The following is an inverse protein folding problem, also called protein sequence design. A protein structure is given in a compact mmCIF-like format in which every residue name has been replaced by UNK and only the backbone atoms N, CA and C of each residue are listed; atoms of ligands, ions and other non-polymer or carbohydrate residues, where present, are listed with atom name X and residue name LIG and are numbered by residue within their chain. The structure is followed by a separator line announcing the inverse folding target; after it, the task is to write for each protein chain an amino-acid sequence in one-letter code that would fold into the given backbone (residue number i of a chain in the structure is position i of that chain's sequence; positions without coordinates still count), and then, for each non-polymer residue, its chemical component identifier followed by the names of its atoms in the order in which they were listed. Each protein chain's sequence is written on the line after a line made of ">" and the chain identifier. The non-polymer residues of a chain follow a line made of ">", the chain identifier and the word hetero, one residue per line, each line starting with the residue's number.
data_IF_040124733957
#
_entry.id   IF_040124733957
#
_cell.length_a   1.000
_cell.length_b   1.000
_cell.length_c   1.000
_cell.angle_alpha   90.00
_cell.angle_beta   90.00
_cell.angle_gamma   90.00
#
_symmetry.space_group_name_H-M   'P 1'
#
loop_
_entity.id
_entity.type
_entity.pdbx_description
1 polymer ?
#
# COMPACT_ATOMS: atom_id res chain seq x y z
N UNK A 1 4.02 19.87 37.50
CA UNK A 1 4.88 21.43 37.19
C UNK A 1 4.71 21.83 36.80
N UNK A 2 4.21 23.49 37.32
CA UNK A 2 3.42 24.09 36.23
C UNK A 2 3.84 24.26 35.04
N UNK A 3 5.25 24.33 34.58
CA UNK A 3 6.07 24.26 33.51
C UNK A 3 6.08 22.97 32.60
N UNK A 4 5.71 22.06 32.83
CA UNK A 4 5.32 20.38 31.99
C UNK A 4 4.99 20.70 31.24
N UNK A 5 4.96 20.34 30.11
CA UNK A 5 3.83 20.10 28.88
C UNK A 5 4.07 18.71 28.07
N UNK A 6 3.07 18.19 27.26
CA UNK A 6 2.67 17.18 26.96
C UNK A 6 1.63 17.25 25.48
N UNK A 7 2.35 17.01 23.78
CA UNK A 7 1.69 16.87 22.83
C UNK A 7 1.62 16.20 22.26
N UNK A 8 0.51 16.29 21.00
CA UNK A 8 1.12 15.47 20.13
C UNK A 8 0.44 13.63 20.36
N UNK A 9 -0.49 13.75 21.67
CA UNK A 9 -1.12 12.24 22.44
C UNK A 9 -1.82 11.09 20.97
N UNK A 10 -1.14 9.85 21.06
CA UNK A 10 -1.66 8.42 20.58
C UNK A 10 -1.97 7.93 21.43
N UNK A 11 -2.64 7.01 20.96
CA UNK A 11 -3.54 5.75 21.62
C UNK A 11 -3.50 5.21 20.82
N UNK A 12 -3.09 3.20 21.37
CA UNK A 12 -3.69 2.45 20.69
C UNK A 12 -3.91 1.12 21.57
N UNK A 13 -4.38 0.07 21.20
CA UNK A 13 -5.24 -1.04 21.98
C UNK A 13 -4.67 -2.21 21.16
N UNK A 14 -3.22 -3.23 21.94
CA UNK A 14 -2.94 -4.13 21.34
C UNK A 14 -2.88 -5.76 22.21
N UNK A 15 -3.74 -6.70 21.21
CA UNK A 15 -4.15 -7.77 22.31
C UNK A 15 -5.24 -6.68 23.37
N UNK A 16 -4.55 -7.21 24.56
CA UNK A 16 -5.62 -6.61 25.98
C UNK A 16 -5.31 -5.26 26.58
N UNK A 17 -3.78 -5.04 25.63
CA UNK A 17 -2.90 -3.54 26.42
C UNK A 17 -3.38 -2.59 25.85
N UNK A 18 -3.18 -1.61 26.55
CA UNK A 18 -3.71 0.13 26.21
C UNK A 18 -2.27 0.41 26.56
N UNK A 19 -1.94 1.72 25.29
CA UNK A 19 -0.76 2.20 25.07
C UNK A 19 -0.97 3.73 25.17
N UNK A 20 -0.45 4.86 25.31
CA UNK A 20 -0.36 5.98 25.23
C UNK A 20 0.80 6.55 25.08
N UNK A 21 1.16 6.69 23.63
CA UNK A 21 2.15 7.87 23.50
C UNK A 21 2.39 9.44 23.40
N UNK A 22 3.15 10.23 23.78
CA UNK A 22 3.47 11.86 23.58
C UNK A 22 4.71 12.11 23.54
N UNK A 23 4.40 13.22 23.02
CA UNK A 23 5.70 14.31 23.36
C UNK A 23 5.82 14.98 24.25
N UNK A 24 6.60 15.13 25.11
CA UNK A 24 7.16 16.04 26.96
C UNK A 24 8.23 16.43 26.55
N UNK A 25 7.84 17.56 27.00
CA UNK A 25 9.49 18.41 27.49
C UNK A 25 8.97 18.75 28.86
N UNK A 26 9.88 19.08 29.80
CA UNK A 26 9.83 19.21 31.56
C UNK A 26 9.46 20.80 31.64
N UNK A 27 10.22 21.38 30.84
CA UNK A 27 9.85 23.19 30.72
C UNK A 27 9.56 23.51 29.21
N UNK A 28 8.35 23.87 29.17
CA UNK A 28 7.94 24.06 27.85
C UNK A 28 8.05 25.31 27.37
N UNK A 29 8.38 26.24 28.45
CA UNK A 29 9.04 27.40 28.02
C UNK A 29 10.66 27.44 27.60
N UNK A 30 11.09 27.00 28.18
CA UNK A 30 12.51 26.35 27.83
C UNK A 30 12.89 25.82 26.90
N UNK A 31 12.39 25.31 26.22
CA UNK A 31 11.98 24.18 24.97
C UNK A 31 11.68 25.05 24.12
N UNK A 32 10.64 26.03 24.17
CA UNK A 32 10.19 26.54 22.82
C UNK A 32 10.56 28.28 22.77
N UNK A 33 10.96 28.80 24.06
CA UNK A 33 11.41 29.85 23.99
C UNK A 33 13.11 30.25 24.16
N UNK A 34 13.86 29.31 24.67
CA UNK A 34 14.62 29.40 24.63
C UNK A 34 16.06 28.03 24.22
N UNK A 35 15.09 27.27 23.70
CA UNK A 35 16.03 25.88 22.63
C UNK A 35 17.19 25.50 23.76
N UNK A 36 16.92 25.41 25.21
CA UNK A 36 17.42 24.83 26.17
C UNK A 36 17.00 23.19 26.65
N UNK A 37 15.70 23.27 26.41
CA UNK A 37 14.61 22.02 26.45
C UNK A 37 14.41 21.22 25.61
N UNK A 38 13.47 20.07 25.25
CA UNK A 38 13.45 19.54 24.03
C UNK A 38 12.75 18.48 24.35
N UNK A 39 11.39 18.35 23.25
CA UNK A 39 10.17 17.36 23.19
C UNK A 39 11.08 16.30 22.49
N UNK A 40 10.75 15.02 23.76
CA UNK A 40 11.25 13.45 23.54
C UNK A 40 9.84 12.86 23.67
N UNK A 41 10.42 11.77 22.86
CA UNK A 41 8.60 10.77 22.83
C UNK A 41 9.15 9.86 23.72
N UNK A 42 7.81 9.41 24.38
CA UNK A 42 7.58 9.23 25.90
C UNK A 42 6.23 8.23 25.57
N UNK A 43 6.50 6.93 26.29
CA UNK A 43 4.99 6.32 26.53
C UNK A 43 4.84 5.71 27.90
N UNK A 44 3.66 5.09 27.48
CA UNK A 44 3.44 4.55 29.09
C UNK A 44 2.38 3.69 28.33
N UNK A 45 1.97 2.09 29.03
CA UNK A 45 1.52 1.08 28.84
C UNK A 45 0.74 0.59 30.05
N UNK A 46 -0.98 0.54 30.10
CA UNK A 46 -1.77 -0.37 30.70
C UNK A 46 -1.47 -1.75 30.30
N UNK A 47 -0.86 -2.54 31.61
CA UNK A 47 -1.11 -3.77 31.61
C UNK A 47 -2.22 -4.82 32.20
N UNK A 48 -3.34 -4.87 30.87
CA UNK A 48 -4.24 -5.78 31.37
C UNK A 48 -4.44 -7.03 32.57
N UNK A 49 -2.95 -7.84 32.04
CA UNK A 49 -2.72 -9.29 32.57
C UNK A 49 -2.55 -9.15 33.98
N UNK A 50 -1.54 -7.91 34.78
CA UNK A 50 -1.69 -7.41 36.02
C UNK A 50 -2.79 -7.42 36.70
N UNK A 51 -4.06 -7.09 36.43
CA UNK A 51 -5.32 -6.65 36.60
C UNK A 51 -5.14 -4.80 37.05
N UNK A 52 -4.99 -4.62 35.94
CA UNK A 52 -4.91 -3.34 35.55
C UNK A 52 -3.75 -2.14 36.10
N UNK A 53 -2.44 -2.09 35.21
CA UNK A 53 -1.58 -1.28 36.52
C UNK A 53 -0.74 -0.55 35.28
N UNK A 54 -0.62 0.65 35.19
CA UNK A 54 0.01 1.95 34.49
C UNK A 54 1.94 1.26 34.50
N UNK A 55 2.51 1.07 33.27
CA UNK A 55 4.12 1.26 34.02
C UNK A 55 4.62 2.71 33.86
N UNK A 56 5.91 2.24 34.18
CA UNK A 56 6.68 3.64 34.33
C UNK A 56 6.49 4.30 33.00
N UNK A 57 6.64 5.79 32.36
CA UNK A 57 6.75 6.54 31.42
C UNK A 57 7.93 5.77 31.08
N UNK A 58 8.66 5.32 29.57
CA UNK A 58 9.55 5.27 28.65
C UNK A 58 9.96 6.13 27.42
N UNK A 59 11.08 6.93 28.23
CA UNK A 59 11.48 7.97 27.00
C UNK A 59 12.05 7.38 25.54
N UNK A 60 11.45 7.09 24.21
CA UNK A 60 11.78 6.27 23.39
C UNK A 60 12.57 6.79 22.41
N UNK A 61 12.67 8.17 22.31
CA UNK A 61 13.34 9.04 21.35
C UNK A 61 14.72 9.35 22.08
N UNK A 62 14.68 9.33 23.06
CA UNK A 62 16.24 9.30 23.62
C UNK A 62 17.02 10.71 23.09
N UNK A 63 16.62 11.63 22.50
CA UNK A 63 17.41 12.63 22.35
C UNK A 63 18.16 13.78 23.36
N UNK A 64 18.94 13.83 23.33
CA UNK A 64 20.13 14.92 23.83
C UNK A 64 20.53 16.06 23.88
N UNK A 65 20.28 16.08 22.33
CA UNK A 65 20.44 17.61 21.99
C UNK A 65 19.28 18.18 21.86
N UNK A 66 19.56 19.09 22.65
CA UNK A 66 18.06 20.13 22.81
C UNK A 66 17.90 21.23 21.84
N UNK A 67 18.80 21.18 20.64
CA UNK A 67 18.49 21.70 18.98
C UNK A 67 17.27 20.82 18.42
N UNK A 68 17.05 19.68 19.09
CA UNK A 68 16.05 18.80 18.10
C UNK A 68 14.75 18.19 19.36
N UNK A 69 13.70 18.53 18.31
CA UNK A 69 12.25 18.41 18.66
C UNK A 69 11.90 16.91 18.02
N UNK A 70 10.92 15.97 19.28
CA UNK A 70 10.39 15.34 18.65
C UNK A 70 8.90 15.85 18.00
N UNK A 71 8.63 14.93 16.84
CA UNK A 71 7.66 15.72 16.46
C UNK A 71 6.34 14.53 16.15
N UNK A 72 5.24 14.18 15.57
CA UNK A 72 4.16 13.80 14.90
C UNK A 72 5.02 11.95 15.86
N UNK A 73 4.74 11.72 16.94
CA UNK A 73 4.33 10.49 17.39
C UNK A 73 3.19 9.80 16.73
N UNK A 74 4.06 8.16 16.78
CA UNK A 74 3.15 7.64 15.92
C UNK A 74 2.87 6.19 16.76
N UNK A 75 1.71 5.39 16.87
CA UNK A 75 1.60 4.15 17.88
C UNK A 75 0.92 3.43 16.29
N UNK A 76 1.49 2.06 16.29
CA UNK A 76 1.03 1.44 14.93
C UNK A 76 0.73 -0.01 15.36
N UNK A 77 -0.68 -0.75 15.72
CA UNK A 77 -0.70 -1.80 16.16
C UNK A 77 -0.49 -3.12 14.61
N UNK A 78 -0.44 -4.07 15.24
CA UNK A 78 -0.19 -5.33 14.23
C UNK A 78 -1.78 -5.63 13.65
N UNK A 79 -2.23 -5.37 12.26
CA UNK A 79 -3.73 -5.63 11.90
C UNK A 79 -3.87 -7.34 12.11
N UNK A 80 -5.25 -7.69 12.55
CA UNK A 80 -5.78 -8.86 12.45
C UNK A 80 -5.56 -10.10 11.70
N UNK A 81 -5.82 -11.03 12.10
CA UNK A 81 -4.96 -12.53 11.28
C UNK A 81 -6.06 -12.47 9.73
N UNK A 82 -5.29 -12.72 9.00
CA UNK A 82 -5.46 -12.87 7.14
C UNK A 82 -5.88 -14.44 6.84
N UNK A 83 -5.90 -14.36 5.59
CA UNK A 83 -5.93 -15.29 5.31
C UNK A 83 -4.51 -16.61 5.35
N UNK A 84 -4.39 -17.60 5.45
CA UNK A 84 -3.38 -18.60 5.66
C UNK A 84 -2.80 -18.48 6.87
N UNK A 85 -2.98 -17.76 7.70
CA UNK A 85 -2.59 -18.08 9.20
C UNK A 85 -3.59 -19.61 9.82
N UNK A 86 -3.04 -20.06 11.06
CA UNK A 86 -3.28 -21.50 11.11
C UNK A 86 -4.23 -21.43 11.90
N UNK A 87 -5.70 -21.77 11.18
CA UNK A 87 -6.95 -22.00 11.67
C UNK A 87 -6.24 -22.80 13.58
N UNK A 88 -6.62 -22.86 14.70
CA UNK A 88 -6.40 -23.80 15.80
C UNK A 88 -7.56 -24.88 15.38
N UNK A 89 -8.12 -24.45 15.17
CA UNK A 89 -9.62 -25.90 14.74
C UNK A 89 -9.65 -26.33 13.57
N UNK A 90 -8.67 -26.56 12.54
CA UNK A 90 -8.47 -27.35 11.52
C UNK A 90 -6.73 -26.83 11.14
N UNK A 91 -5.46 -27.49 12.08
CA UNK A 91 -4.83 -27.53 12.05
C UNK A 91 -4.13 -28.12 10.80
N UNK A 92 -4.51 -29.43 9.57
CA UNK A 92 -3.94 -29.74 8.98
C UNK A 92 -4.45 -29.78 7.43
N UNK A 93 -5.23 -27.56 7.74
CA UNK A 93 -5.60 -27.14 6.25
C UNK A 93 -4.42 -26.94 5.25
N UNK A 94 -4.12 -27.44 4.07
CA UNK A 94 -2.75 -27.06 3.20
C UNK A 94 -2.96 -25.39 2.83
N UNK A 95 -3.94 -24.52 3.36
CA UNK A 95 -3.67 -23.40 2.81
C UNK A 95 -2.63 -22.34 4.68
N UNK A 96 -2.56 -23.64 5.53
CA UNK A 96 -1.64 -22.84 6.61
C UNK A 96 -0.34 -22.59 6.05
N UNK A 97 0.35 -21.53 5.02
CA UNK A 97 1.57 -21.88 4.45
C UNK A 97 1.97 -20.13 5.19
N UNK A 98 1.64 -19.37 5.48
CA UNK A 98 2.06 -17.80 5.68
C UNK A 98 1.66 -17.23 7.35
N UNK A 99 2.81 -17.67 7.67
CA UNK A 99 3.08 -16.85 8.95
C UNK A 99 2.93 -15.60 9.59
N UNK A 100 3.22 -14.69 8.35
CA UNK A 100 3.42 -13.56 8.43
C UNK A 100 1.53 -13.12 8.18
N UNK A 101 0.68 -13.51 8.44
CA UNK A 101 -0.66 -13.43 8.27
C UNK A 101 -0.88 -13.47 9.45
N UNK A 102 -0.65 -13.85 10.37
CA UNK A 102 -0.88 -14.16 11.76
C UNK A 102 -1.03 -13.08 12.64
N UNK A 103 -1.69 -12.62 13.51
CA UNK A 103 -1.48 -11.17 14.22
C UNK A 103 -0.63 -11.73 15.27
N UNK A 104 0.14 -11.06 15.45
CA UNK A 104 0.87 -11.28 17.09
C UNK A 104 0.53 -9.68 17.55
N UNK A 105 0.11 -10.11 18.96
CA UNK A 105 -0.96 -9.22 20.07
C UNK A 105 0.37 -8.98 20.92
N UNK A 106 1.40 -8.92 20.68
CA UNK A 106 2.71 -9.18 21.88
C UNK A 106 3.58 -7.47 20.87
N UNK A 107 2.81 -7.44 19.61
CA UNK A 107 3.60 -6.74 18.78
C UNK A 107 3.34 -5.29 18.25
N UNK A 108 3.78 -4.04 18.56
CA UNK A 108 3.46 -2.68 18.52
C UNK A 108 4.99 -1.88 17.78
N UNK A 109 4.38 -1.44 16.55
CA UNK A 109 5.26 -0.62 15.80
C UNK A 109 5.36 0.80 16.96
N UNK A 110 6.40 1.73 16.65
CA UNK A 110 6.11 2.88 17.49
C UNK A 110 7.47 3.96 16.11
N UNK A 111 6.53 5.00 15.69
CA UNK A 111 6.99 6.28 15.28
C UNK A 111 7.31 7.24 15.18
N UNK A 112 8.45 8.10 15.33
CA UNK A 112 8.45 9.60 15.52
C UNK A 112 8.95 10.67 13.84
N UNK A 113 8.52 11.78 13.63
CA UNK A 113 9.82 12.53 12.94
C UNK A 113 10.66 13.17 14.16
N UNK A 114 11.57 13.95 14.03
CA UNK A 114 12.38 14.68 14.22
C UNK A 114 12.39 16.31 13.61
N UNK A 115 12.49 17.55 14.26
CA UNK A 115 12.95 18.83 13.80
C UNK A 115 13.64 19.57 14.71
N UNK A 116 13.81 20.51 13.45
CA UNK A 116 15.23 21.51 14.85
C UNK A 116 14.17 22.81 15.58
N UNK A 117 14.83 22.55 16.86
CA UNK A 117 14.35 22.96 18.09
C UNK A 117 14.95 24.69 17.68
N UNK A 118 13.98 25.24 16.95
CA UNK A 118 14.38 26.93 17.20
C UNK A 118 13.69 27.79 17.76
N UNK A 119 14.51 29.40 17.58
CA UNK A 119 13.83 29.93 18.97
C UNK A 119 12.24 30.15 18.08
N UNK A 120 10.80 30.20 18.55
CA UNK A 120 9.83 30.49 17.98
C UNK A 120 9.20 31.58 17.64
N UNK A 121 10.37 33.06 17.96
CA UNK A 121 9.90 33.75 17.32
C UNK A 121 10.83 34.84 15.96
N UNK A 122 11.73 33.40 15.88
CA UNK A 122 12.66 33.89 15.09
C UNK A 122 13.21 32.94 13.64
N UNK A 123 12.54 31.33 13.40
CA UNK A 123 12.78 30.87 12.24
C UNK A 123 11.83 29.97 12.29
N UNK A 124 11.73 29.30 11.23
CA UNK A 124 10.59 28.22 10.72
C UNK A 124 11.10 27.00 11.65
N UNK A 125 11.04 25.95 11.60
CA UNK A 125 11.33 24.92 12.10
C UNK A 125 11.84 24.09 10.48
N UNK A 126 12.84 23.34 10.44
CA UNK A 126 13.47 22.64 9.54
C UNK A 126 13.32 20.82 9.70
N UNK A 127 12.64 20.26 9.36
CA UNK A 127 12.40 18.75 9.39
C UNK A 127 13.32 18.17 9.16
N UNK A 128 13.95 17.05 10.42
CA UNK A 128 15.05 16.40 10.14
C UNK A 128 14.68 14.96 9.85
N UNK A 129 14.49 13.55 10.67
CA UNK A 129 14.54 12.42 10.35
C UNK A 129 13.11 11.79 10.76
N UNK A 130 12.79 10.63 10.35
CA UNK A 130 12.33 9.63 10.57
C UNK A 130 12.37 8.47 11.19
N UNK A 131 12.16 8.10 12.54
CA UNK A 131 12.76 7.24 13.07
C UNK A 131 11.24 6.41 13.67
N UNK A 132 11.54 4.74 13.24
CA UNK A 132 11.03 3.61 13.70
C UNK A 132 11.86 2.34 15.07
N UNK A 133 10.76 1.99 15.60
CA UNK A 133 11.38 0.94 16.35
C UNK A 133 10.12 -0.03 16.64
N UNK A 134 10.31 -1.07 17.20
CA UNK A 134 9.79 -2.12 17.31
C UNK A 134 9.49 -2.92 18.98
N UNK A 135 8.45 -3.17 19.46
CA UNK A 135 8.89 -4.38 20.44
C UNK A 135 7.90 -5.59 19.94
N UNK A 136 8.29 -6.67 20.56
CA UNK A 136 7.72 -7.68 20.75
C UNK A 136 7.17 -8.67 21.74
N UNK A 137 7.32 -7.62 22.33
CA UNK A 137 7.41 -8.09 24.03
C UNK A 137 6.04 -7.26 24.84
N UNK A 138 5.22 -6.65 24.16
CA UNK A 138 4.18 -5.93 24.86
C UNK A 138 5.05 -4.74 25.44
N UNK A 139 6.05 -3.72 24.94
CA UNK A 139 6.81 -2.49 25.11
C UNK A 139 7.56 -2.93 26.33
N UNK A 140 8.03 -3.99 26.98
CA UNK A 140 9.06 -4.33 27.81
C UNK A 140 10.75 -4.21 27.15
N UNK A 141 10.39 -4.05 26.22
CA UNK A 141 12.01 -3.99 25.43
C UNK A 141 11.63 -3.24 23.71
N UNK A 142 12.76 -2.39 23.53
CA UNK A 142 12.19 -2.00 22.28
C UNK A 142 13.16 -2.37 21.24
N UNK A 143 13.61 -2.49 20.13
CA UNK A 143 14.72 -2.64 19.50
C UNK A 143 15.59 -1.67 19.18
N UNK A 144 16.79 -1.34 18.46
CA UNK A 144 17.38 0.16 18.12
C UNK A 144 16.21 0.41 17.32
N UNK A 145 16.18 2.01 17.62
CA UNK A 145 15.60 3.06 16.60
C UNK A 145 16.27 2.85 15.32
N UNK A 146 15.88 2.57 14.04
CA UNK A 146 16.61 2.77 12.27
C UNK A 146 15.72 3.87 11.75
N UNK A 147 16.38 5.08 11.53
CA UNK A 147 16.56 5.75 10.69
C UNK A 147 15.83 5.18 9.05
N UNK A 148 14.81 5.83 8.51
CA UNK A 148 14.60 5.63 7.50
C UNK A 148 15.83 6.44 6.01
N UNK A 149 16.27 5.53 5.16
CA UNK A 149 16.80 6.36 4.44
C UNK A 149 16.10 6.92 3.19
N UNK A 150 17.11 8.21 3.16
CA UNK A 150 15.88 9.27 1.65
C UNK A 150 17.00 10.02 1.14
N UNK A 151 16.89 11.02 0.07
CA UNK A 151 17.61 11.22 -0.70
C UNK A 151 18.00 12.59 -0.11
N UNK A 152 17.37 13.45 0.59
CA UNK A 152 18.00 14.28 1.30
C UNK A 152 18.45 14.27 2.98
N UNK A 153 19.61 15.30 3.22
CA UNK A 153 19.81 15.69 4.63
C UNK A 153 18.28 16.29 4.90
N UNK A 154 17.97 15.68 5.55
CA UNK A 154 17.19 16.10 7.07
C UNK A 154 15.72 16.95 6.10
N UNK A 155 14.67 15.96 5.83
CA UNK A 155 13.67 16.55 4.98
C UNK A 155 12.40 15.95 5.59
N UNK A 156 12.55 14.90 5.92
CA UNK A 156 11.55 13.63 6.06
C UNK A 156 9.84 14.22 7.11
N UNK A 157 8.76 13.95 6.69
CA UNK A 157 7.73 13.84 7.33
C UNK A 157 6.90 13.45 6.67
N UNK A 158 5.61 13.75 8.03
CA UNK A 158 4.68 13.24 7.85
C UNK A 158 4.63 11.59 7.36
N UNK A 159 5.36 10.29 8.02
CA UNK A 159 5.98 9.03 8.22
C UNK A 159 4.04 8.11 8.09
N UNK A 160 3.40 7.42 7.44
CA UNK A 160 2.94 6.40 7.59
C UNK A 160 3.29 4.94 8.01
N UNK A 161 3.05 4.01 8.68
CA UNK A 161 3.13 2.99 8.73
C UNK A 161 2.27 1.54 8.56
N UNK A 162 2.55 0.65 7.98
CA UNK A 162 1.73 -0.42 7.75
C UNK A 162 2.48 -1.37 8.29
N UNK A 163 2.18 -2.44 9.49
CA UNK A 163 2.67 -3.57 9.56
C UNK A 163 1.74 -5.26 8.80
N UNK A 164 2.88 -5.99 8.54
CA UNK A 164 2.04 -7.28 8.83
C UNK A 164 1.16 -7.68 10.01
N UNK A 165 0.38 -8.56 9.68
CA UNK A 165 -0.06 -9.48 11.10
C UNK A 165 0.92 -9.70 11.83
N UNK A 166 2.01 -10.33 11.29
CA UNK A 166 3.02 -10.66 12.31
C UNK A 166 3.95 -10.14 12.70
N UNK A 167 4.09 -8.35 12.65
CA UNK A 167 4.50 -7.10 12.87
C UNK A 167 6.26 -7.56 12.46
N UNK A 168 6.05 -8.55 11.61
CA UNK A 168 7.54 -8.94 10.83
C UNK A 168 7.97 -7.76 9.47
N UNK A 169 6.81 -7.50 9.05
CA UNK A 169 7.11 -7.02 7.67
C UNK A 169 6.76 -5.57 7.67
N UNK A 170 7.35 -4.57 7.51
CA UNK A 170 6.73 -3.24 7.76
C UNK A 170 7.10 -2.40 6.52
N UNK A 171 5.36 -1.79 6.31
CA UNK A 171 5.76 -0.79 5.05
C UNK A 171 5.71 0.35 5.65
N UNK A 172 6.78 1.20 5.68
CA UNK A 172 6.69 2.74 5.49
C UNK A 172 6.94 3.89 4.47
N UNK A 173 5.96 4.45 4.27
CA UNK A 173 5.73 6.01 3.62
C UNK A 173 6.06 6.93 4.04
N UNK A 174 6.53 8.10 3.57
CA UNK A 174 6.91 9.21 3.94
C UNK A 174 6.73 10.05 3.05
N UNK A 175 6.51 11.78 3.42
CA UNK A 175 6.94 12.65 2.36
C UNK A 175 8.62 12.96 2.54
N UNK A 176 9.10 13.41 1.87
CA UNK A 176 10.42 14.21 1.40
C UNK A 176 10.81 15.23 0.60
N UNK A 177 10.99 16.63 1.25
CA UNK A 177 11.10 17.88 0.69
C UNK A 177 12.35 17.74 -0.44
N UNK A 178 12.26 17.75 -2.00
CA UNK A 178 13.66 17.67 -2.51
C UNK A 178 13.90 19.18 -2.42
N UNK A 179 14.95 19.99 -1.93
CA UNK A 179 15.94 20.93 -1.79
C UNK A 179 16.94 20.81 -3.01
N UNK A 180 17.07 22.23 -3.47
CA UNK A 180 18.32 22.78 -4.05
C UNK A 180 18.90 23.90 -4.00
N UNK A 181 20.20 24.33 -3.74
CA UNK A 181 20.92 25.53 -4.11
C UNK A 181 20.19 26.47 -4.77
N UNK A 182 19.42 27.73 -4.21
CA UNK A 182 19.28 28.42 -5.51
C UNK A 182 21.02 29.21 -5.40
N UNK A 183 20.82 30.27 -6.63
CA UNK A 183 21.47 31.19 -7.39
C UNK A 183 22.54 31.99 -5.92
N UNK A 184 22.35 32.10 -4.49
CA UNK A 184 22.52 32.66 -3.64
C UNK A 184 22.94 31.46 -2.60
N UNK A 185 22.56 30.82 -3.02
CA UNK A 185 23.32 29.55 -2.10
C UNK A 185 22.71 29.28 -0.84
N UNK A 186 20.97 29.63 -0.86
CA UNK A 186 19.84 28.99 -0.13
C UNK A 186 19.18 28.04 -0.29
N UNK A 187 18.70 26.95 0.64
CA UNK A 187 17.83 26.12 0.45
C UNK A 187 16.73 26.32 -0.12
N UNK A 188 16.45 25.94 -1.38
CA UNK A 188 15.13 26.29 -1.91
C UNK A 188 14.48 24.70 -2.32
N UNK A 189 13.24 24.45 -1.40
CA UNK A 189 11.90 23.51 -2.26
C UNK A 189 11.69 23.88 -3.29
N UNK A 190 12.14 22.43 -4.32
CA UNK A 190 11.43 22.27 -5.58
C UNK A 190 10.47 21.44 -5.71
N UNK A 191 10.33 20.61 -4.68
CA UNK A 191 9.64 19.43 -4.71
C UNK A 191 9.16 18.79 -3.81
N UNK A 192 8.23 17.98 -3.41
CA UNK A 192 8.25 16.92 -2.60
C UNK A 192 7.82 15.98 -2.88
N UNK A 193 8.31 14.89 -2.48
CA UNK A 193 8.59 13.42 -2.93
C UNK A 193 7.79 11.97 -2.00
N UNK A 194 6.88 11.29 -2.45
CA UNK A 194 6.55 10.24 -1.87
C UNK A 194 6.77 9.04 -1.92
N UNK A 195 7.86 8.87 -0.81
CA UNK A 195 8.54 7.62 -0.72
C UNK A 195 8.02 6.30 0.30
N UNK A 196 8.69 5.38 -0.19
CA UNK A 196 8.20 4.28 0.31
C UNK A 196 10.06 3.09 0.54
N UNK A 197 9.25 2.57 1.76
CA UNK A 197 10.50 2.12 2.27
C UNK A 197 10.02 0.07 3.03
N UNK A 198 10.45 -0.98 2.60
CA UNK A 198 9.92 -2.13 3.02
C UNK A 198 11.14 -2.47 4.03
N UNK A 199 10.91 -3.26 5.77
CA UNK A 199 11.49 -3.73 6.49
C UNK A 199 11.06 -5.06 6.23
N UNK A 200 11.65 -6.00 6.09
CA UNK A 200 11.19 -7.12 6.19
C UNK A 200 12.34 -8.48 6.99
N UNK A 201 11.97 -8.64 7.95
CA UNK A 201 12.18 -10.17 9.31
C UNK A 201 11.99 -11.08 9.04
N UNK A 202 11.09 -11.69 7.79
CA UNK A 202 10.69 -12.96 7.73
C UNK A 202 11.89 -13.40 7.33
N UNK A 203 12.84 -13.28 6.86
CA UNK A 203 14.04 -14.29 6.31
C UNK A 203 15.55 -12.92 6.52
N UNK A 204 15.92 -13.37 7.46
CA UNK A 204 17.48 -12.67 7.64
C UNK A 204 18.67 -12.60 6.33
N UNK A 205 18.07 -13.68 5.34
CA UNK A 205 19.22 -13.42 4.20
C UNK A 205 17.87 -13.13 2.99
N UNK A 206 17.35 -12.19 3.16
CA UNK A 206 16.61 -11.58 2.31
C UNK A 206 17.18 -10.30 2.04
N UNK A 207 17.45 -9.62 0.76
CA UNK A 207 17.71 -8.57 0.23
C UNK A 207 17.10 -7.64 0.67
N UNK A 208 17.06 -6.92 1.75
CA UNK A 208 15.93 -5.93 1.89
C UNK A 208 16.76 -4.66 0.86
N UNK A 209 15.29 -4.89 -0.16
CA UNK A 209 15.47 -3.64 -1.27
C UNK A 209 16.03 -2.22 -0.80
N UNK A 210 17.36 -1.53 -1.01
CA UNK A 210 17.08 -0.41 -0.53
C UNK A 210 16.68 0.54 -1.35
N UNK A 211 15.70 1.28 -0.39
CA UNK A 211 14.66 2.41 -1.55
C UNK A 211 15.79 3.02 -2.43
N UNK A 212 15.06 3.17 -3.24
CA UNK A 212 15.95 3.88 -4.74
C UNK A 212 16.01 5.05 -3.98
N UNK A 213 17.44 5.92 -3.63
CA UNK A 213 17.90 7.24 -3.92
C UNK A 213 17.16 7.71 -4.74
N UNK A 214 15.83 8.33 -4.61
CA UNK A 214 14.57 9.04 -5.84
C UNK A 214 14.17 8.01 -5.36
N UNK A 215 12.41 8.52 -5.28
CA UNK A 215 11.38 8.14 -6.01
C UNK A 215 12.29 7.69 -8.24
N UNK A 216 12.67 6.37 -8.01
CA UNK A 216 11.74 5.74 -9.29
C UNK A 216 10.54 5.90 -9.31
N UNK A 217 10.23 7.23 -9.89
CA UNK A 217 8.12 7.13 -10.78
C UNK A 217 8.53 5.55 -11.12
N UNK A 218 7.04 4.85 -10.34
CA UNK A 218 6.56 3.78 -10.84
C UNK A 218 7.10 2.94 -12.21
N UNK A 219 7.61 1.97 -12.39
CA UNK A 219 9.10 1.59 -13.23
C UNK A 219 8.81 2.38 -14.68
N UNK A 220 10.04 2.88 -14.79
CA UNK A 220 10.31 3.80 -16.36
C UNK A 220 9.09 3.12 -17.13
N UNK A 221 8.67 3.74 -17.56
CA UNK A 221 7.18 3.56 -18.68
C UNK A 221 8.27 2.03 -19.56
N UNK A 222 7.42 1.28 -19.99
CA UNK A 222 8.50 0.03 -20.13
C UNK A 222 9.94 0.79 -21.76
N UNK A 223 10.06 -0.05 -21.78
CA UNK A 223 11.42 0.52 -23.14
C UNK A 223 10.96 1.19 -24.10
N UNK A 224 11.24 2.20 -24.54
CA UNK A 224 10.69 3.05 -25.73
C UNK A 224 9.93 2.67 -27.11
N UNK A 225 9.96 0.92 -26.53
CA UNK A 225 8.75 0.03 -27.38
C UNK A 225 7.70 -0.60 -26.72
N UNK A 226 7.38 0.16 -25.32
CA UNK A 226 6.32 -0.54 -24.60
C UNK A 226 4.78 0.12 -25.22
N UNK A 227 3.86 -0.37 -24.74
CA UNK A 227 2.16 0.00 -24.94
C UNK A 227 1.37 -0.64 -23.93
N UNK A 228 0.08 -0.32 -23.72
CA UNK A 228 -0.97 -0.65 -22.55
C UNK A 228 -2.13 -0.95 -23.10
N UNK A 229 -2.50 -2.29 -23.49
CA UNK A 229 -3.74 -2.45 -24.15
C UNK A 229 -5.21 -2.49 -22.85
N UNK A 230 -6.33 -2.70 -23.08
CA UNK A 230 -7.38 -3.04 -22.45
C UNK A 230 -8.13 -3.34 -23.29
N UNK A 231 -8.99 -4.20 -22.50
CA UNK A 231 -10.72 -4.82 -23.26
C UNK A 231 -11.46 -3.58 -22.36
N UNK A 232 -11.24 -2.85 -23.65
CA UNK A 232 -12.36 -1.90 -23.27
C UNK A 232 -14.25 -2.35 -23.09
N UNK A 233 -14.71 -3.21 -23.36
CA UNK A 233 -15.85 -4.61 -23.81
C UNK A 233 -15.79 -5.92 -24.15
N UNK A 234 -16.61 -6.92 -23.72
CA UNK A 234 -16.79 -8.16 -23.91
C UNK A 234 -18.35 -7.62 -23.89
N UNK A 235 -18.96 -7.93 -24.96
CA UNK A 235 -20.71 -7.12 -25.07
C UNK A 235 -21.40 -8.56 -25.82
N UNK A 236 -22.45 -9.17 -25.79
CA UNK A 236 -23.63 -9.80 -26.32
C UNK A 236 -24.10 -9.62 -26.92
N UNK A 237 -24.36 -9.63 -27.89
CA UNK A 237 -25.26 -8.94 -29.11
C UNK A 237 -26.39 -9.91 -29.40
N UNK A 238 -27.73 -9.40 -27.99
CA UNK A 238 -28.83 -10.34 -28.06
C UNK A 238 -30.12 -9.24 -28.48
N UNK A 239 -31.06 -9.63 -29.66
CA UNK A 239 -32.00 -8.62 -29.52
C UNK A 239 -33.05 -8.73 -28.27
N UNK A 240 -33.45 -7.35 -28.13
CA UNK A 240 -33.20 -7.11 -26.66
C UNK A 240 -32.74 -7.42 -25.54
N UNK A 241 -31.42 -7.10 -25.15
CA UNK A 241 -30.97 -7.63 -23.73
C UNK A 241 -31.56 -7.12 -22.73
N UNK A 242 -31.70 -7.77 -21.96
CA UNK A 242 -32.05 -7.33 -20.51
C UNK A 242 -30.32 -7.50 -19.61
N UNK A 243 -29.84 -6.00 -19.30
CA UNK A 243 -28.78 -5.99 -18.65
C UNK A 243 -28.81 -5.83 -17.60
N UNK A 244 -28.50 -6.68 -16.66
CA UNK A 244 -28.88 -6.15 -15.22
C UNK A 244 -28.04 -4.85 -15.06
N UNK A 245 -27.93 -3.90 -13.47
CA UNK A 245 -27.46 -3.13 -13.05
C UNK A 245 -25.49 -3.42 -12.77
N UNK A 246 -25.39 -4.90 -12.86
CA UNK A 246 -24.14 -5.66 -12.63
C UNK A 246 -23.78 -6.21 -14.19
N UNK A 247 -24.07 -5.54 -14.72
CA UNK A 247 -23.73 -6.16 -16.54
C UNK A 247 -23.91 -7.68 -16.90
N UNK A 248 -24.66 -8.65 -16.41
CA UNK A 248 -24.85 -9.52 -16.59
C UNK A 248 -26.24 -9.68 -17.59
N UNK A 249 -26.06 -10.53 -18.77
CA UNK A 249 -26.69 -10.84 -19.80
C UNK A 249 -27.85 -12.23 -19.84
N UNK A 250 -28.93 -11.62 -20.39
CA UNK A 250 -30.16 -12.34 -20.27
C UNK A 250 -30.54 -13.28 -21.55
N UNK A 251 -29.66 -14.86 -21.67
CA UNK A 251 -30.15 -15.23 -22.98
C UNK A 251 -31.45 -16.20 -23.06
N UNK A 252 -32.03 -16.15 -24.21
CA UNK A 252 -33.18 -17.51 -24.22
C UNK A 252 -32.85 -18.73 -24.17
N UNK A 253 -33.09 -19.98 -24.03
CA UNK A 253 -32.40 -21.05 -23.89
C UNK A 253 -32.59 -21.55 -25.10
N UNK A 254 -31.71 -22.38 -26.08
CA UNK A 254 -31.57 -22.79 -27.19
C UNK A 254 -32.05 -21.88 -28.64
N UNK A 255 -30.77 -20.88 -28.30
CA UNK A 255 -30.86 -19.70 -29.35
C UNK A 255 -29.38 -20.15 -29.62
N UNK A 256 -29.61 -20.08 -31.08
CA UNK A 256 -28.63 -20.43 -31.94
C UNK A 256 -27.65 -18.77 -32.46
N UNK A 257 -26.84 -19.09 -32.79
CA UNK A 257 -26.22 -17.83 -33.60
C UNK A 257 -26.07 -16.34 -33.27
N UNK A 258 -25.89 -16.44 -31.50
CA UNK A 258 -25.78 -15.41 -30.87
C UNK A 258 -24.60 -14.98 -31.04
N UNK A 259 -24.49 -13.96 -31.62
CA UNK A 259 -23.75 -12.73 -31.75
C UNK A 259 -22.97 -11.99 -30.41
N UNK A 260 -21.53 -11.34 -30.68
CA UNK A 260 -20.87 -10.96 -29.42
C UNK A 260 -19.69 -10.69 -30.36
N UNK A 261 -18.91 -9.07 -29.58
CA UNK A 261 -18.03 -8.60 -29.72
C UNK A 261 -17.17 -8.28 -28.20
N UNK A 262 -15.78 -8.61 -28.48
CA UNK A 262 -14.79 -7.90 -27.69
C UNK A 262 -13.77 -6.88 -28.47
N UNK A 263 -13.97 -5.64 -27.66
CA UNK A 263 -13.60 -4.38 -28.42
C UNK A 263 -11.81 -4.74 -27.30
N UNK A 264 -10.65 -4.44 -27.83
CA UNK A 264 -9.68 -4.27 -27.50
C UNK A 264 -8.93 -2.72 -28.11
N UNK A 265 -8.50 -1.97 -27.05
CA UNK A 265 -8.13 -0.70 -27.06
C UNK A 265 -6.55 -0.72 -26.44
N UNK A 266 -5.50 -0.04 -27.48
CA UNK A 266 -4.65 0.56 -26.97
C UNK A 266 -4.46 1.94 -26.02
N UNK A 267 -4.18 2.19 -25.39
CA UNK A 267 -4.37 3.12 -24.47
C UNK A 267 -3.36 4.07 -23.93
N UNK A 268 -2.46 3.28 -24.60
CA UNK A 268 -1.05 4.37 -24.61
C UNK A 268 -0.12 3.66 -24.91
N UNK A 269 1.39 4.26 -25.74
CA UNK A 269 2.22 3.43 -25.96
C UNK A 269 2.39 3.57 -27.62
N UNK A 270 3.52 2.91 -27.99
CA UNK A 270 3.26 2.20 -29.08
C UNK A 270 2.49 1.16 -29.88
N UNK A 271 2.74 1.34 -31.18
CA UNK A 271 1.60 0.11 -31.97
C UNK A 271 2.53 -1.01 -31.46
N UNK A 272 0.89 -1.83 -31.37
CA UNK A 272 1.29 -3.48 -31.10
C UNK A 272 0.54 -4.52 -31.92
N UNK A 273 1.26 -5.35 -31.92
CA UNK A 273 0.14 -6.82 -32.36
C UNK A 273 0.24 -7.77 -31.53
N UNK A 274 -0.72 -8.26 -31.23
CA UNK A 274 -1.30 -9.54 -30.15
C UNK A 274 -2.51 -10.04 -30.24
N UNK A 275 -2.51 -10.80 -29.24
CA UNK A 275 -3.30 -12.14 -29.61
C UNK A 275 -5.04 -12.17 -28.72
N UNK A 276 -6.11 -12.24 -28.88
CA UNK A 276 -7.03 -12.20 -28.19
C UNK A 276 -8.00 -13.66 -27.91
N UNK A 277 -8.10 -14.22 -27.13
CA UNK A 277 -8.70 -15.13 -26.51
C UNK A 277 -9.86 -15.13 -25.62
N UNK A 278 -10.96 -15.25 -26.40
CA UNK A 278 -12.37 -15.59 -25.80
C UNK A 278 -12.83 -17.08 -25.17
N UNK A 279 -13.05 -17.02 -23.95
CA UNK A 279 -13.33 -18.63 -23.39
C UNK A 279 -14.59 -18.38 -22.74
N UNK A 280 -15.32 -19.49 -22.60
CA UNK A 280 -16.36 -20.07 -21.44
C UNK A 280 -15.70 -21.00 -20.30
N UNK A 281 -15.11 -20.12 -19.57
CA UNK A 281 -14.75 -20.76 -18.23
C UNK A 281 -15.85 -21.46 -17.11
N UNK A 282 -16.86 -21.07 -17.22
CA UNK A 282 -18.04 -21.62 -17.05
C UNK A 282 -19.03 -21.91 -17.92
N UNK A 283 -20.04 -23.10 -18.16
CA UNK A 283 -21.19 -23.33 -18.69
C UNK A 283 -21.07 -23.78 -19.89
N UNK A 284 -19.44 -23.33 -21.11
CA UNK A 284 -19.69 -24.18 -22.15
C UNK A 284 -17.68 -24.29 -22.27
N UNK A 285 -17.41 -25.05 -23.63
CA UNK A 285 -15.66 -25.28 -23.78
C UNK A 285 -15.60 -24.65 -25.09
N UNK A 286 -16.96 -23.18 -24.97
CA UNK A 286 -15.96 -22.44 -26.43
C UNK A 286 -14.86 -21.74 -26.15
N UNK A 287 -13.79 -21.56 -27.06
CA UNK A 287 -12.91 -20.75 -27.48
C UNK A 287 -12.63 -20.11 -28.57
N UNK A 288 -12.89 -18.92 -28.60
CA UNK A 288 -12.23 -18.25 -29.75
C UNK A 288 -10.78 -17.44 -29.88
N UNK A 289 -9.57 -17.86 -30.67
CA UNK A 289 -8.64 -16.92 -30.93
C UNK A 289 -8.86 -16.11 -31.99
N UNK A 290 -7.91 -14.93 -31.52
CA UNK A 290 -8.21 -13.24 -32.68
C UNK A 290 -6.83 -13.14 -32.99
N UNK A 291 -6.29 -12.76 -34.01
CA UNK A 291 -4.88 -12.06 -33.85
C UNK A 291 -5.43 -9.93 -34.58
N UNK A 292 -4.92 -9.76 -33.96
CA UNK A 292 -4.22 -7.74 -34.62
C UNK A 292 -2.93 -7.65 -34.72
N UNK A 293 -3.12 -7.47 -36.10
CA UNK A 293 -1.69 -6.52 -36.41
C UNK A 293 -1.92 -5.09 -35.99
N UNK A 294 -0.56 -4.28 -35.67
CA UNK A 294 -0.46 -2.93 -35.81
C UNK A 294 -1.67 -2.40 -35.36
N UNK A 295 -1.86 -2.26 -34.08
CA UNK A 295 -2.99 -1.75 -33.54
C UNK A 295 -2.18 0.26 -32.67
N UNK A 296 -2.15 1.02 -33.51
CA UNK A 296 -1.56 2.15 -33.27
C UNK A 296 -2.16 2.62 -31.77
N UNK A 297 -1.72 3.88 -31.19
CA UNK A 297 -2.25 4.82 -30.05
C UNK A 297 -3.42 5.47 -29.94
N UNK A 298 -3.99 4.81 -29.55
CA UNK A 298 -5.72 5.29 -29.04
C UNK A 298 -6.91 4.89 -29.86
N UNK A 299 -6.00 3.53 -30.76
CA UNK A 299 -7.16 2.87 -31.70
C UNK A 299 -7.50 1.42 -31.04
N UNK A 300 -8.76 1.05 -31.56
CA UNK A 300 -9.15 0.14 -31.19
C UNK A 300 -9.63 -1.00 -31.85
N UNK A 301 -9.03 -2.46 -31.82
CA UNK A 301 -9.87 -3.32 -32.61
C UNK A 301 -10.82 -4.23 -32.27
N UNK A 302 -11.87 -4.17 -32.91
CA UNK A 302 -12.85 -4.95 -32.69
C UNK A 302 -13.13 -6.63 -33.30
N UNK A 303 -13.28 -7.55 -32.32
CA UNK A 303 -13.13 -9.00 -32.48
C UNK A 303 -14.72 -9.54 -32.67
N UNK A 304 -15.53 -10.01 -33.55
CA UNK A 304 -16.72 -10.48 -33.60
C UNK A 304 -16.74 -12.08 -33.62
N UNK A 305 -17.60 -12.64 -32.76
CA UNK A 305 -17.57 -13.91 -32.67
C UNK A 305 -19.28 -14.41 -32.32
N UNK A 306 -19.64 -15.32 -33.14
CA UNK A 306 -21.17 -16.17 -32.51
C UNK A 306 -20.85 -17.50 -31.95
N UNK A 307 -21.71 -17.61 -30.87
CA UNK A 307 -21.78 -18.71 -30.09
C UNK A 307 -23.59 -19.14 -29.95
N UNK A 308 -23.79 -20.56 -29.53
CA UNK A 308 -25.14 -21.07 -29.16
C UNK A 308 -25.57 -21.25 -27.23
N UNK A 309 -26.24 -21.27 -27.17
CA UNK A 309 -26.78 -21.38 -25.92
C UNK A 309 -27.54 -22.69 -25.93
N UNK A 310 -26.08 -23.67 -25.31
CA UNK A 310 -26.85 -25.18 -25.08
C UNK A 310 -27.08 -25.21 -23.82
N UNK A 311 -27.87 -26.19 -23.55
CA UNK A 311 -28.92 -26.96 -22.01
C UNK A 311 -27.83 -26.87 -20.85
N UNK A 312 -27.15 -25.61 -20.54
CA UNK A 312 -26.95 -24.79 -19.37
C UNK A 312 -27.68 -23.68 -18.54
N UNK A 313 -27.26 -23.50 -17.42
CA UNK A 313 -28.06 -22.72 -16.62
C UNK A 313 -27.35 -21.16 -16.30
N UNK A 314 -26.17 -20.80 -16.67
CA UNK A 314 -24.65 -19.86 -16.97
C UNK A 314 -24.30 -20.32 -17.75
N UNK A 315 -23.24 -18.96 -18.39
CA UNK A 315 -22.22 -19.00 -19.39
C UNK A 315 -21.35 -18.09 -18.81
N UNK A 316 -19.79 -18.43 -18.06
CA UNK A 316 -19.09 -17.23 -17.90
C UNK A 316 -17.68 -16.90 -18.75
N UNK A 317 -17.86 -16.02 -19.23
CA UNK A 317 -17.48 -15.48 -20.33
C UNK A 317 -15.87 -14.72 -19.86
N UNK A 318 -14.39 -15.33 -20.60
CA UNK A 318 -13.47 -14.27 -20.14
C UNK A 318 -12.55 -14.05 -21.64
N UNK A 319 -12.43 -12.79 -21.94
CA UNK A 319 -11.54 -12.45 -22.62
C UNK A 319 -10.26 -12.07 -22.02
N UNK A 320 -9.37 -12.88 -22.96
CA UNK A 320 -7.81 -11.97 -22.11
C UNK A 320 -7.17 -11.66 -23.68
N UNK A 321 -6.28 -10.25 -23.54
CA UNK A 321 -5.63 -10.05 -24.65
C UNK A 321 -3.90 -10.36 -24.49
N UNK A 322 -3.33 -11.28 -25.15
CA UNK A 322 -1.75 -11.46 -24.80
C UNK A 322 -1.37 -10.84 -26.09
N UNK A 323 -0.23 -9.70 -25.87
CA UNK A 323 0.04 -8.94 -26.72
C UNK A 323 1.63 -9.88 -27.19
N UNK A 324 2.17 -9.09 -28.19
CA UNK A 324 3.30 -9.65 -29.08
C UNK A 324 4.96 -9.07 -27.85
N UNK A 325 4.48 -8.48 -27.45
CA UNK A 325 5.66 -7.81 -26.76
C UNK A 325 5.45 -7.15 -25.31
N UNK A 326 5.94 -6.10 -24.26
CA UNK A 326 5.77 -5.55 -23.09
C UNK A 326 4.89 -4.85 -22.88
N UNK A 327 3.56 -5.83 -22.32
CA UNK A 327 2.36 -4.73 -21.68
C UNK A 327 2.68 -3.95 -20.58
N UNK A 328 2.28 -2.60 -20.52
CA UNK A 328 2.37 -1.58 -19.39
C UNK A 328 1.67 -2.24 -18.09
N UNK A 329 0.21 -2.65 -18.23
CA UNK A 329 -0.36 -2.74 -17.38
C UNK A 329 -1.06 -4.22 -17.63
N UNK A 330 -1.66 -5.34 -17.01
CA UNK A 330 -1.78 -6.67 -17.35
C UNK A 330 -2.45 -6.78 -16.94
N UNK A 331 -3.74 -5.79 -15.31
CA UNK A 331 -4.62 -5.90 -14.61
C UNK A 331 -5.88 -5.96 -15.37
N UNK A 332 -5.54 -4.94 -16.59
CA UNK A 332 -6.88 -4.41 -17.59
C UNK A 332 -6.51 -5.58 -19.03
N UNK A 333 -5.78 -6.54 -19.01
CA UNK A 333 -5.83 -7.44 -19.89
C UNK A 333 -6.91 -8.33 -19.82
N UNK A 334 -7.53 -8.83 -18.93
CA UNK A 334 -8.90 -9.84 -18.83
C UNK A 334 -9.81 -8.84 -18.45
N UNK A 335 -10.74 -9.57 -18.74
CA UNK A 335 -12.44 -9.02 -18.66
C UNK A 335 -13.25 -10.38 -18.95
N UNK A 336 -13.96 -10.35 -17.48
CA UNK A 336 -15.53 -11.44 -17.32
C UNK A 336 -16.65 -10.77 -17.44
N UNK A 337 -17.34 -11.64 -18.28
CA UNK A 337 -19.28 -11.38 -18.30
C UNK A 337 -20.22 -12.43 -18.04
N UNK A 338 -20.69 -12.65 -17.20
CA UNK A 338 -22.00 -13.92 -17.18
C UNK A 338 -23.19 -13.51 -17.79
N UNK A 339 -23.18 -14.62 -18.75
CA UNK A 339 -24.70 -15.06 -19.31
C UNK A 339 -25.82 -16.02 -18.74
N UNK A 340 -26.63 -15.46 -18.37
CA UNK A 340 -27.60 -16.40 -17.58
C UNK A 340 -28.63 -16.75 -18.38
N UNK A 341 -29.37 -18.16 -18.71
CA UNK A 341 -29.72 -18.55 -19.38
C UNK A 341 -31.60 -19.04 -18.95
N UNK A 342 -32.16 -17.83 -19.19
CA UNK A 342 -33.81 -17.75 -18.83
C UNK A 342 -34.28 -18.77 -19.29
N UNK A 343 -34.99 -19.38 -18.32
CA UNK A 343 -36.29 -20.51 -18.97
C UNK A 343 -37.61 -20.02 -19.36
#
# INVERSE_FOLDING_TARGET
>A
NPYEDSKAHRAAIVGDDFYIGYSYAKDWAVATVIDLDNYNFWMRRYNAASGGSWTDAVNLSNITDVKTHVKEPRLVKTPGSGMGCPNPANPLDPVNTYPANCQDKDTLIVAWGTESNVYGHIGGSEEFDVYYTRTNDKGVTFEDPIVVSGIGDNNRFESQLRPSPAGNIIWTVWNEAENTLDGFGELVNIGTNAMLSVSDESDPLAVIPTPPPGGETPPPPPPAESYDLLIESLEMDLDDPVIDEDGTYYVPPKTDDIRALVTVKNIGGLPVSGEVTVETIQGGGFYYPFTFEELGTGETAVFDFTWDSRNKKSYTWQAVVSPTDNDRDIDNNTMRVEAIIVR
#
